data_IF_135078640246
#
_entry.id   IF_135078640246
#
_cell.length_a   1.000
_cell.length_b   1.000
_cell.length_c   1.000
_cell.angle_alpha   90.00
_cell.angle_beta   90.00
_cell.angle_gamma   90.00
#
_symmetry.space_group_name_H-M   'P 1'
#
loop_
_entity.id
_entity.type
_entity.pdbx_description
1 polymer ?
#
# COMPACT_ATOMS: atom_id res chain seq x y z
N UNK A 1 24.86 -0.38 -17.75
CA UNK A 1 23.69 0.04 -16.75
C UNK A 1 23.20 -1.47 -16.32
N UNK A 2 23.56 -1.50 -15.36
CA UNK A 2 22.91 -3.31 -14.50
C UNK A 2 21.81 -2.57 -13.23
N UNK A 3 20.71 -3.74 -13.83
CA UNK A 3 19.23 -3.35 -13.24
C UNK A 3 19.11 -4.80 -12.75
N UNK A 4 19.02 -4.37 -11.05
CA UNK A 4 19.24 -5.13 -9.99
C UNK A 4 17.48 -5.42 -9.71
N UNK A 5 16.70 -6.81 -9.95
CA UNK A 5 15.50 -6.68 -9.92
C UNK A 5 15.30 -7.82 -8.44
N UNK A 6 14.40 -7.13 -7.45
CA UNK A 6 14.02 -7.83 -6.49
C UNK A 6 12.40 -8.34 -6.54
N UNK A 7 12.17 -9.34 -5.73
CA UNK A 7 11.06 -9.53 -5.78
C UNK A 7 9.82 -9.25 -4.24
N UNK A 8 9.52 -8.68 -3.71
CA UNK A 8 9.25 -8.04 -2.50
C UNK A 8 7.64 -9.67 -2.42
N UNK A 9 8.33 -10.49 -1.37
CA UNK A 9 7.19 -11.22 -0.85
C UNK A 9 6.72 -10.95 0.41
N UNK A 10 5.25 -10.89 1.00
CA UNK A 10 5.16 -10.62 2.16
C UNK A 10 3.43 -11.65 2.39
N UNK A 11 3.10 -12.05 3.66
CA UNK A 11 1.81 -13.17 3.78
C UNK A 11 0.33 -11.66 3.35
N UNK A 12 -0.45 -12.73 2.82
CA UNK A 12 -1.82 -11.93 2.76
C UNK A 12 -2.47 -11.62 3.65
N UNK A 13 -2.86 -10.76 3.85
CA UNK A 13 -3.97 -10.69 5.31
C UNK A 13 -4.54 -11.57 5.31
N UNK A 14 -5.14 -11.95 6.77
CA UNK A 14 -5.87 -13.23 6.95
C UNK A 14 -7.16 -13.13 6.43
N UNK A 15 -8.34 -14.05 5.94
CA UNK A 15 -9.53 -14.27 5.53
C UNK A 15 -10.78 -14.10 6.07
N UNK A 16 -10.18 -13.98 7.83
CA UNK A 16 -11.00 -13.48 8.86
C UNK A 16 -10.88 -12.31 9.14
N UNK A 17 -10.19 -11.20 8.30
CA UNK A 17 -10.33 -9.98 8.51
C UNK A 17 -11.18 -8.89 7.30
N UNK A 18 -12.08 -8.06 8.02
CA UNK A 18 -12.98 -7.34 7.11
C UNK A 18 -12.61 -5.97 6.84
N UNK A 19 -12.92 -5.29 6.04
CA UNK A 19 -12.97 -4.03 5.58
C UNK A 19 -13.13 -3.21 7.29
N UNK A 20 -14.57 -3.33 7.90
CA UNK A 20 -14.65 -2.89 9.00
C UNK A 20 -14.04 -3.26 10.46
N UNK A 21 -13.14 -4.22 10.57
CA UNK A 21 -12.23 -4.45 11.45
C UNK A 21 -11.16 -3.08 11.50
N UNK A 22 -10.89 -2.98 10.07
CA UNK A 22 -9.69 -1.96 10.31
C UNK A 22 -10.58 -0.77 10.33
N UNK A 23 -11.57 -0.34 9.42
CA UNK A 23 -12.53 0.82 9.17
C UNK A 23 -13.86 0.73 9.66
N UNK A 24 -14.07 0.58 11.51
CA UNK A 24 -15.63 0.58 12.15
C UNK A 24 -16.01 1.99 11.11
N UNK A 25 -17.55 2.14 12.24
CA UNK A 25 -18.07 2.99 12.29
C UNK A 25 -17.76 4.14 13.03
N UNK A 26 -17.29 3.41 14.18
CA UNK A 26 -16.25 4.81 15.08
C UNK A 26 -15.09 4.42 15.57
N UNK A 27 -14.33 5.36 15.40
CA UNK A 27 -13.15 4.57 16.29
C UNK A 27 -12.93 5.82 17.26
N UNK A 28 -12.47 4.95 18.44
CA UNK A 28 -12.36 5.94 19.60
C UNK A 28 -11.04 6.90 20.26
N UNK A 29 -10.85 7.38 19.04
CA UNK A 29 -9.12 8.20 18.81
C UNK A 29 -8.45 8.80 20.06
N UNK A 30 -9.65 8.82 21.52
CA UNK A 30 -9.43 9.90 22.70
C UNK A 30 -9.15 8.58 23.26
N UNK A 31 -9.43 7.63 22.78
CA UNK A 31 -9.08 6.14 23.86
C UNK A 31 -9.96 6.35 25.07
N UNK A 32 -11.24 7.36 25.10
CA UNK A 32 -11.92 7.52 26.56
C UNK A 32 -12.48 5.92 26.92
N UNK A 33 -13.13 4.98 26.25
CA UNK A 33 -13.64 3.65 26.27
C UNK A 33 -12.94 2.58 26.22
N UNK A 34 -11.59 2.63 26.14
CA UNK A 34 -10.65 1.07 25.70
C UNK A 34 -9.64 1.41 24.83
N UNK A 35 -8.40 1.07 24.60
CA UNK A 35 -7.87 0.69 23.89
C UNK A 35 -8.44 0.22 22.62
N UNK A 36 -8.12 0.79 21.04
CA UNK A 36 -8.27 0.50 20.46
C UNK A 36 -7.79 -0.98 19.63
N UNK A 37 -8.85 -1.78 19.13
CA UNK A 37 -8.57 -3.06 18.92
C UNK A 37 -7.55 -2.88 17.47
N UNK A 38 -6.38 -2.64 16.94
CA UNK A 38 -5.88 -2.14 15.27
C UNK A 38 -5.35 -3.49 15.25
N UNK A 39 -6.13 -4.52 13.95
CA UNK A 39 -5.60 -5.47 13.26
C UNK A 39 -4.54 -5.30 12.73
N UNK A 40 -3.57 -6.47 12.87
CA UNK A 40 -2.14 -6.57 12.34
C UNK A 40 -2.70 -7.13 10.48
N UNK A 41 -1.73 -6.11 10.12
CA UNK A 41 -1.34 -6.08 8.54
C UNK A 41 -0.03 -6.87 8.57
N UNK A 42 0.17 -7.98 8.02
CA UNK A 42 1.44 -8.62 7.59
C UNK A 42 2.13 -7.80 6.90
N UNK A 43 3.36 -6.76 6.95
CA UNK A 43 4.58 -6.21 6.31
C UNK A 43 5.29 -7.56 5.67
N UNK A 44 6.08 -6.68 4.92
CA UNK A 44 7.76 -7.55 4.31
C UNK A 44 8.40 -7.80 4.85
N UNK A 45 8.78 -8.71 5.65
CA UNK A 45 9.53 -9.08 6.77
C UNK A 45 11.38 -8.58 6.45
N UNK A 46 11.43 -8.84 5.21
CA UNK A 46 12.78 -8.36 4.79
C UNK A 46 13.08 -7.04 4.27
N UNK A 47 14.46 -6.45 4.99
CA UNK A 47 14.55 -5.23 4.91
C UNK A 47 14.79 -4.32 3.38
N UNK A 48 13.67 -4.35 2.46
CA UNK A 48 13.83 -3.86 1.37
C UNK A 48 14.70 -2.36 0.97
N UNK A 49 15.81 -2.16 1.23
CA UNK A 49 16.80 -0.40 1.29
C UNK A 49 17.06 -0.72 0.06
N UNK A 50 16.98 0.72 -0.38
CA UNK A 50 17.60 1.06 -1.47
C UNK A 50 17.24 0.83 -3.43
N UNK A 51 15.93 0.72 -3.30
CA UNK A 51 15.05 0.75 -4.37
C UNK A 51 14.78 1.46 -5.04
N UNK A 52 15.07 2.04 -6.32
CA UNK A 52 14.60 3.24 -7.27
C UNK A 52 13.50 3.22 -7.54
N UNK A 53 13.32 2.35 -8.16
CA UNK A 53 11.61 1.79 -8.66
C UNK A 53 10.90 0.91 -8.03
N UNK A 54 9.34 1.10 -7.38
CA UNK A 54 8.87 0.41 -6.68
C UNK A 54 7.75 -0.21 -8.02
N UNK A 55 7.49 -1.28 -8.25
CA UNK A 55 6.51 -2.03 -9.69
C UNK A 55 4.96 -2.62 -8.58
N UNK A 56 4.28 -2.49 -8.48
CA UNK A 56 3.09 -2.83 -7.34
C UNK A 56 2.02 -3.53 -8.96
N UNK A 57 1.55 -4.56 -9.04
CA UNK A 57 0.45 -4.63 -9.50
C UNK A 57 -1.08 -4.70 -8.51
N UNK A 58 -2.01 -3.91 -8.71
CA UNK A 58 -2.92 -3.68 -8.06
C UNK A 58 -4.23 -4.66 -7.94
N UNK A 59 -4.42 -5.39 -7.21
CA UNK A 59 -5.33 -6.46 -7.21
C UNK A 59 -6.82 -5.66 -7.33
N UNK A 60 -7.68 -5.87 -8.04
CA UNK A 60 -9.06 -5.31 -8.91
C UNK A 60 -9.89 -6.41 -8.89
N UNK A 61 -10.86 -6.75 -7.43
CA UNK A 61 -12.36 -7.47 -7.62
C UNK A 61 -12.91 -6.50 -8.80
N UNK A 62 -13.40 -6.81 -10.05
CA UNK A 62 -14.66 -6.14 -10.76
C UNK A 62 -16.27 -5.96 -9.74
N UNK A 63 -17.02 -4.88 -10.17
CA UNK A 63 -18.06 -4.79 -9.28
C UNK A 63 -19.17 -5.56 -9.12
N UNK A 64 -18.89 -6.71 -9.60
CA UNK A 64 -19.85 -7.91 -9.48
C UNK A 64 -19.72 -8.45 -8.28
N UNK A 65 -20.88 -8.57 -7.64
CA UNK A 65 -21.54 -8.98 -6.39
C UNK A 65 -20.75 -9.44 -5.33
N UNK A 66 -20.13 -8.59 -4.86
CA UNK A 66 -19.51 -8.88 -3.19
C UNK A 66 -18.16 -7.82 -3.34
N UNK A 67 -18.16 -6.47 -2.97
CA UNK A 67 -17.49 -6.14 -2.35
C UNK A 67 -16.12 -5.66 -2.83
N UNK A 68 -15.59 -5.55 -4.70
CA UNK A 68 -14.87 -5.59 -5.11
C UNK A 68 -14.72 -4.17 -5.40
N UNK A 69 -14.30 -3.16 -4.68
CA UNK A 69 -14.18 -1.64 -4.67
C UNK A 69 -13.29 -0.70 -3.37
N UNK A 70 -13.06 -0.06 -3.10
CA UNK A 70 -12.52 1.09 -2.49
C UNK A 70 -12.16 -0.09 -1.16
N UNK A 71 -13.22 -0.85 -0.41
CA UNK A 71 -13.35 -1.22 0.76
C UNK A 71 -12.35 -2.70 0.25
N UNK A 72 -11.51 -2.44 -0.37
CA UNK A 72 -11.29 -4.43 -0.40
C UNK A 72 -9.82 -4.27 0.75
N UNK A 73 -9.56 -5.65 1.18
CA UNK A 73 -8.19 -5.14 2.33
C UNK A 73 -6.97 -5.58 1.58
N UNK A 74 -7.05 -6.89 0.56
CA UNK A 74 -5.92 -6.60 0.21
C UNK A 74 -5.41 -5.94 -0.88
N UNK A 75 -6.31 -5.03 -1.64
CA UNK A 75 -5.77 -3.99 -2.32
C UNK A 75 -5.32 -2.68 -1.36
N UNK A 76 -5.98 -2.42 0.05
CA UNK A 76 -5.10 -1.89 0.93
C UNK A 76 -4.19 -2.59 1.66
N UNK A 77 -3.92 -3.49 1.40
CA UNK A 77 -2.24 -4.44 2.05
C UNK A 77 -1.37 -3.95 0.82
N UNK A 78 -1.42 -4.28 -0.23
CA UNK A 78 -0.16 -3.91 -1.68
C UNK A 78 -0.11 -2.14 -1.34
N UNK A 79 -1.23 -1.28 -1.23
CA UNK A 79 -0.74 0.25 -1.22
C UNK A 79 -0.17 0.31 0.35
N UNK A 80 -0.57 -0.30 1.34
CA UNK A 80 0.39 -0.09 2.51
C UNK A 80 1.88 -0.48 2.40
N UNK A 81 2.20 -1.69 1.88
CA UNK A 81 3.27 -2.80 1.62
C UNK A 81 4.12 -1.28 0.53
N UNK A 82 3.43 -1.31 -0.11
CA UNK A 82 4.26 -0.02 -1.36
C UNK A 82 5.00 1.29 -1.00
N UNK A 83 3.57 1.81 -0.03
CA UNK A 83 3.71 2.86 0.90
C UNK A 83 5.12 3.16 1.71
N UNK A 84 5.22 1.76 2.70
CA UNK A 84 6.32 1.82 3.54
C UNK A 84 7.72 1.45 2.67
N UNK A 85 7.71 0.76 1.52
CA UNK A 85 9.01 0.39 1.11
C UNK A 85 9.73 1.86 0.36
N UNK A 86 8.58 3.03 -0.13
CA UNK A 86 9.15 4.09 -0.68
C UNK A 86 9.40 5.15 0.43
N UNK A 87 9.03 4.82 1.69
CA UNK A 87 9.79 5.63 2.97
C UNK A 87 10.54 5.08 3.22
N UNK A 88 10.86 3.64 3.58
CA UNK A 88 12.28 2.99 3.97
C UNK A 88 13.14 3.02 2.97
N UNK A 89 12.58 3.05 1.60
CA UNK A 89 13.82 3.24 0.31
C UNK A 89 14.58 5.36 0.06
N UNK A 90 13.34 5.62 0.23
CA UNK A 90 13.54 7.16 0.47
C UNK A 90 14.35 7.84 1.84
N UNK A 91 14.24 7.22 3.15
CA UNK A 91 14.86 7.65 4.21
C UNK A 91 16.56 7.07 4.14
N UNK A 92 17.36 6.81 3.29
CA UNK A 92 18.28 6.00 3.40
C UNK A 92 18.96 7.03 3.91
N UNK A 93 19.50 8.60 3.44
CA UNK A 93 20.54 9.46 4.05
C UNK A 93 19.57 10.42 4.14
N UNK A 94 19.64 11.66 5.84
CA UNK A 94 18.99 12.58 6.37
C UNK A 94 19.14 13.36 5.42
N UNK A 95 20.23 13.49 4.42
CA UNK A 95 20.86 14.80 3.66
C UNK A 95 20.77 14.79 2.25
N UNK A 96 20.21 13.43 1.90
CA UNK A 96 20.00 13.67 0.18
C UNK A 96 18.54 13.10 0.11
N UNK A 97 17.13 13.51 -0.12
CA UNK A 97 16.17 13.05 -0.65
C UNK A 97 16.25 12.37 -2.15
N UNK A 98 16.39 11.01 -1.92
CA UNK A 98 16.73 10.48 -3.04
C UNK A 98 14.85 9.87 -3.30
N UNK A 99 14.07 10.29 -4.98
CA UNK A 99 13.38 10.17 -5.49
C UNK A 99 13.25 8.74 -5.76
N UNK A 100 11.78 8.25 -5.24
CA UNK A 100 11.44 6.96 -5.30
C UNK A 100 10.65 6.88 -6.20
N UNK A 101 10.19 5.91 -7.65
CA UNK A 101 9.30 5.87 -8.34
C UNK A 101 8.45 4.71 -7.85
N UNK A 102 7.02 4.83 -7.60
CA UNK A 102 5.91 3.84 -7.80
C UNK A 102 5.19 4.23 -8.59
N UNK A 103 5.20 2.90 -9.52
CA UNK A 103 4.22 2.28 -10.50
C UNK A 103 3.27 1.10 -10.44
N UNK A 104 1.91 1.57 -10.61
CA UNK A 104 0.83 0.87 -9.82
C UNK A 104 0.55 0.63 -11.22
N UNK A 105 0.40 -1.20 -11.35
CA UNK A 105 -0.17 -1.54 -12.77
C UNK A 105 -1.37 -2.35 -12.99
N UNK A 106 -2.26 -1.73 -13.16
CA UNK A 106 -3.57 -2.85 -13.14
C UNK A 106 -5.10 -1.61 -13.39
N UNK A 107 -6.35 -2.07 -13.09
CA UNK A 107 -7.41 -1.09 -13.42
C UNK A 107 -7.76 -0.09 -12.31
N UNK A 108 -7.46 -0.45 -11.08
CA UNK A 108 -7.61 0.24 -10.16
C UNK A 108 -7.00 1.25 -9.55
N UNK A 109 -5.25 1.45 -10.27
CA UNK A 109 -4.62 2.57 -9.32
C UNK A 109 -4.06 1.83 -8.05
N UNK A 110 -3.52 3.07 -7.61
CA UNK A 110 -3.04 3.40 -6.15
C UNK A 110 -4.38 3.95 -5.49
N UNK A 111 -4.24 4.06 -4.44
CA UNK A 111 -5.04 4.56 -3.34
C UNK A 111 -4.84 5.82 -3.24
N UNK A 112 -5.69 6.81 -4.10
CA UNK A 112 -4.85 8.16 -3.92
C UNK A 112 -4.96 8.90 -2.39
N UNK A 113 -5.45 8.46 -1.62
CA UNK A 113 -5.80 8.87 0.36
C UNK A 113 -4.50 8.62 0.47
N UNK A 114 -3.60 7.84 0.00
CA UNK A 114 -2.12 7.49 0.64
C UNK A 114 -1.31 7.94 0.43
N UNK A 115 -1.31 8.67 -1.16
CA UNK A 115 -0.33 9.18 -1.49
C UNK A 115 -0.32 11.41 -1.99
N UNK A 116 0.82 11.76 -1.83
CA UNK A 116 -0.04 13.43 -1.57
C UNK A 116 -0.15 13.32 -3.27
N UNK A 117 -1.21 14.25 -3.52
CA UNK A 117 -1.65 14.78 -4.72
C UNK A 117 -0.41 15.10 -5.91
N UNK A 118 0.57 15.80 -5.30
CA UNK A 118 1.71 16.53 -5.57
C UNK A 118 2.49 15.51 -6.44
N UNK A 119 2.84 14.22 -5.90
CA UNK A 119 3.30 13.00 -6.28
C UNK A 119 2.98 12.40 -7.00
N UNK A 120 1.74 12.14 -7.43
CA UNK A 120 0.27 11.22 -8.10
C UNK A 120 0.51 12.03 -9.21
N UNK A 121 1.88 11.21 -10.28
CA UNK A 121 1.50 11.45 -11.69
C UNK A 121 0.56 9.81 -12.81
N UNK A 122 -0.56 10.20 -12.94
CA UNK A 122 -1.53 9.48 -13.80
C UNK A 122 -0.60 9.49 -14.94
N UNK A 123 -0.18 7.98 -15.52
CA UNK A 123 0.11 7.52 -16.45
C UNK A 123 -0.97 6.81 -16.87
N UNK A 124 -2.05 7.41 -17.88
CA UNK A 124 -2.46 6.49 -18.73
C UNK A 124 -2.23 5.82 -19.50
N UNK A 125 -1.99 4.43 -19.69
CA UNK A 125 -1.70 3.48 -20.78
C UNK A 125 -3.05 3.25 -21.46
N UNK A 126 -3.06 4.63 -22.59
CA UNK A 126 -3.79 3.80 -23.42
C UNK A 126 -2.96 2.51 -24.91
N UNK A 127 -3.32 1.03 -24.08
CA UNK A 127 -3.20 0.02 -25.20
C UNK A 127 -4.46 -0.41 -25.96
#
# INVERSE_FOLDING_TARGET
>A
MHVETVHVRFDHVGEDKKWEDFFPEWIDEDHKWGPPACPDIPMPVQDYRYLDVIVARVPCRGDGDGGGGMRDVFRLQVNLVVANLAVESGLVKPDVDRAVYVVFVGSCGAMVEMFRCDDLVCLVFLV
#
